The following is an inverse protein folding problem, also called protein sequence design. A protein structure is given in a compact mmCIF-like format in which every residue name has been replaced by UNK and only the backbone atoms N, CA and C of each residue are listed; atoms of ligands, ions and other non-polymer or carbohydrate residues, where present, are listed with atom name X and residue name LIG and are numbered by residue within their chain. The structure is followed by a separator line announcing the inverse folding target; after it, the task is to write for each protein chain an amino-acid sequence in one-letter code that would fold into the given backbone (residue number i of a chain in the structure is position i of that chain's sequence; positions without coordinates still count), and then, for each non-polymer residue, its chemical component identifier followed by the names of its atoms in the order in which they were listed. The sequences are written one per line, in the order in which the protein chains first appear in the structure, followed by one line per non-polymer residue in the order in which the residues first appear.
data_IF_896786533792
#
_entry.id   IF_896786533792
#
_cell.length_a   1.000
_cell.length_b   1.000
_cell.length_c   1.000
_cell.angle_alpha   90.00
_cell.angle_beta   90.00
_cell.angle_gamma   90.00
#
_symmetry.space_group_name_H-M   'P 1'
#
loop_
_entity.id
_entity.type
_entity.pdbx_description
1 polymer ?
#
# COMPACT_ATOMS: atom_id res chain seq x y z
N UNK A 1 -53.43 -29.93 -12.51
CA UNK A 1 -52.38 -30.35 -13.35
C UNK A 1 -52.29 -29.05 -14.24
N UNK A 2 -50.65 -28.02 -14.28
CA UNK A 2 -49.83 -28.24 -13.99
C UNK A 2 -49.17 -26.80 -13.98
N UNK A 3 -48.99 -25.71 -12.76
CA UNK A 3 -48.57 -24.02 -13.23
C UNK A 3 -47.09 -24.66 -12.78
N UNK A 4 -46.19 -24.24 -13.71
CA UNK A 4 -44.70 -24.20 -13.68
C UNK A 4 -44.51 -22.74 -12.84
N UNK A 5 -44.17 -22.85 -12.13
CA UNK A 5 -43.29 -21.64 -11.05
C UNK A 5 -42.11 -21.99 -10.88
N UNK A 6 -41.41 -21.36 -11.59
CA UNK A 6 -39.40 -21.68 -11.57
C UNK A 6 -38.87 -20.47 -11.28
N UNK A 7 -38.97 -19.47 -10.24
CA UNK A 7 -37.96 -18.50 -9.82
C UNK A 7 -37.05 -19.02 -8.66
N UNK A 8 -36.15 -19.65 -8.70
CA UNK A 8 -35.10 -19.94 -7.77
C UNK A 8 -34.79 -18.67 -7.10
N UNK A 9 -34.60 -18.89 -5.35
CA UNK A 9 -34.68 -17.74 -4.10
C UNK A 9 -33.07 -17.21 -4.86
N UNK A 10 -32.74 -16.54 -5.39
CA UNK A 10 -31.52 -15.97 -4.88
C UNK A 10 -30.99 -15.60 -3.67
N UNK A 11 -29.48 -16.73 -3.32
CA UNK A 11 -28.88 -16.59 -2.07
C UNK A 11 -28.87 -15.08 -1.85
N UNK A 12 -28.94 -14.70 -0.86
CA UNK A 12 -28.30 -13.45 -0.11
C UNK A 12 -27.34 -13.81 0.33
N UNK A 13 -26.24 -12.69 -0.22
CA UNK A 13 -25.04 -12.68 0.16
C UNK A 13 -25.25 -11.71 1.59
N UNK A 14 -25.17 -12.68 2.70
CA UNK A 14 -25.18 -12.31 4.03
C UNK A 14 -23.63 -11.73 4.11
N UNK A 15 -23.24 -11.06 4.37
CA UNK A 15 -22.23 -10.42 4.82
C UNK A 15 -21.95 -10.89 6.61
N UNK A 16 -21.19 -11.88 6.61
CA UNK A 16 -20.68 -12.82 7.63
C UNK A 16 -19.36 -11.40 8.68
N UNK A 17 -20.11 -10.96 9.65
CA UNK A 17 -19.52 -10.17 10.34
C UNK A 17 -18.78 -11.21 11.05
N UNK A 18 -17.27 -11.66 10.73
CA UNK A 18 -16.43 -12.81 11.60
C UNK A 18 -15.84 -11.73 12.45
N UNK A 19 -16.62 -12.13 13.73
CA UNK A 19 -15.83 -11.61 15.09
C UNK A 19 -14.63 -11.85 15.59
N UNK A 20 -13.15 -11.43 14.45
CA UNK A 20 -12.01 -10.93 14.42
C UNK A 20 -12.44 -9.55 15.19
N UNK A 21 -11.31 -9.22 15.81
CA UNK A 21 -10.60 -7.68 16.40
C UNK A 21 -10.86 -6.26 15.18
N UNK A 22 -12.18 -6.52 14.85
CA UNK A 22 -12.40 -5.62 13.72
C UNK A 22 -11.84 -4.27 14.11
N UNK A 23 -10.49 -3.98 13.41
CA UNK A 23 -10.02 -2.31 13.30
C UNK A 23 -11.77 -1.73 12.61
N UNK A 24 -11.97 -1.22 13.94
CA UNK A 24 -13.45 0.01 13.84
C UNK A 24 -12.78 0.57 12.98
N UNK A 25 -12.97 0.87 11.42
CA UNK A 25 -13.05 1.80 10.27
C UNK A 25 -12.93 3.30 11.40
N UNK A 26 -12.08 3.83 11.29
CA UNK A 26 -12.04 5.13 12.05
C UNK A 26 -12.53 5.96 10.65
N UNK A 27 -14.04 6.84 10.68
CA UNK A 27 -14.70 7.73 10.10
C UNK A 27 -14.26 8.57 9.84
N UNK A 28 -13.32 9.03 10.62
CA UNK A 28 -11.73 10.51 10.83
C UNK A 28 -11.35 10.26 9.42
N UNK A 29 -10.67 8.99 9.38
CA UNK A 29 -9.78 9.02 8.09
C UNK A 29 -10.78 8.92 6.60
N UNK A 30 -11.57 9.07 7.04
CA UNK A 30 -12.39 9.04 5.48
C UNK A 30 -12.95 10.23 5.49
N UNK A 31 -13.53 11.25 6.56
CA UNK A 31 -14.34 12.17 6.16
C UNK A 31 -12.84 13.71 5.87
N UNK A 32 -11.78 13.26 6.79
CA UNK A 32 -10.49 14.22 6.83
C UNK A 32 -9.52 13.94 5.55
N UNK A 33 -9.65 13.00 4.65
CA UNK A 33 -8.85 12.05 3.85
C UNK A 33 -9.25 11.84 2.77
N UNK A 34 -10.34 12.98 2.02
CA UNK A 34 -11.58 12.64 0.77
C UNK A 34 -10.29 11.88 -0.40
N UNK A 35 -10.34 11.02 -1.23
CA UNK A 35 -10.51 10.63 -2.40
C UNK A 35 -11.08 11.25 -3.52
N UNK A 36 -9.95 11.47 -4.60
CA UNK A 36 -11.41 11.73 -5.85
C UNK A 36 -10.65 11.19 -7.03
N UNK A 37 -11.05 11.45 -8.64
CA UNK A 37 -10.85 11.13 -9.43
C UNK A 37 -9.94 9.48 -9.57
N UNK A 38 -8.41 9.61 -10.40
CA UNK A 38 -7.84 8.25 -10.52
C UNK A 38 -7.20 8.23 -9.29
N UNK A 39 -7.15 9.26 -8.08
CA UNK A 39 -6.57 8.62 -6.24
C UNK A 39 -7.87 7.28 -6.44
N UNK A 40 -9.19 7.79 -5.94
CA UNK A 40 -10.23 7.19 -5.88
C UNK A 40 -10.28 5.67 -6.72
N UNK A 41 -10.09 5.79 -7.96
CA UNK A 41 -10.37 4.81 -8.73
C UNK A 41 -8.95 3.52 -8.23
N UNK A 42 -8.15 3.97 -8.43
CA UNK A 42 -6.66 2.98 -7.66
C UNK A 42 -7.04 2.80 -6.09
N UNK A 43 -7.92 3.46 -5.56
CA UNK A 43 -8.02 3.22 -3.87
C UNK A 43 -8.99 1.25 -3.98
N UNK A 44 -9.87 2.14 -4.98
CA UNK A 44 -11.16 0.79 -5.64
C UNK A 44 -9.86 -0.73 -5.96
N UNK A 45 -9.43 -0.02 -6.88
CA UNK A 45 -8.32 -0.96 -7.68
C UNK A 45 -7.93 -1.94 -6.91
N UNK A 46 -6.98 -1.15 -5.95
CA UNK A 46 -6.05 -1.65 -4.87
C UNK A 46 -7.32 -2.73 -3.73
N UNK A 47 -7.79 -2.11 -3.42
CA UNK A 47 -8.75 -3.39 -2.35
C UNK A 47 -9.44 -4.08 -3.25
N UNK A 48 -9.78 -3.95 -4.47
CA UNK A 48 -10.20 -5.26 -4.96
C UNK A 48 -9.39 -6.40 -5.41
N UNK A 49 -8.18 -5.83 -6.04
CA UNK A 49 -7.36 -6.97 -6.46
C UNK A 49 -6.80 -7.72 -4.63
N UNK A 50 -6.44 -6.87 -3.68
CA UNK A 50 -6.54 -7.48 -2.16
C UNK A 50 -7.30 -8.50 -1.93
N UNK A 51 -8.47 -8.13 -2.53
CA UNK A 51 -9.95 -9.03 -2.08
C UNK A 51 -9.88 -10.56 -2.94
N UNK A 52 -9.31 -10.52 -4.43
CA UNK A 52 -9.27 -11.57 -5.03
C UNK A 52 -8.06 -12.61 -4.99
N UNK A 53 -6.82 -11.72 -4.37
CA UNK A 53 -5.60 -12.61 -3.74
C UNK A 53 -5.73 -12.80 -2.12
N UNK A 54 -6.87 -12.76 -1.75
CA UNK A 54 -6.97 -12.98 -0.08
C UNK A 54 -6.17 -12.35 0.72
N UNK A 55 -5.55 -11.32 0.27
CA UNK A 55 -4.56 -10.44 0.78
C UNK A 55 -4.88 -9.13 1.97
N UNK A 56 -4.74 -9.35 3.38
CA UNK A 56 -5.15 -8.59 3.91
C UNK A 56 -4.21 -7.05 3.80
N UNK A 57 -5.56 -5.68 3.74
CA UNK A 57 -4.96 -4.69 3.35
C UNK A 57 -5.48 -3.84 4.63
N UNK A 58 -5.15 -2.82 5.21
CA UNK A 58 -5.82 -1.57 5.90
C UNK A 58 -6.42 -0.78 5.24
N UNK A 59 -7.87 -0.04 4.55
CA UNK A 59 -8.30 0.43 4.28
C UNK A 59 -7.60 1.90 4.57
N UNK A 60 -8.10 1.74 5.66
CA UNK A 60 -7.68 3.47 6.58
C UNK A 60 -6.34 3.70 6.06
N UNK A 61 -5.01 2.96 6.42
CA UNK A 61 -3.78 3.35 6.12
C UNK A 61 -3.79 3.09 4.09
N UNK A 62 -4.36 2.51 3.33
CA UNK A 62 -4.70 3.06 1.98
C UNK A 62 -4.74 4.18 1.67
N UNK A 63 -5.63 4.77 2.48
CA UNK A 63 -6.44 5.94 2.14
C UNK A 63 -5.69 7.27 2.20
N UNK A 64 -4.77 7.12 3.73
CA UNK A 64 -4.00 7.87 4.31
C UNK A 64 -2.91 7.94 3.48
N UNK A 65 -2.46 6.77 2.33
CA UNK A 65 -1.16 7.00 1.52
C UNK A 65 -1.62 7.53 0.31
N UNK A 66 -2.76 7.32 -0.30
CA UNK A 66 -3.35 7.65 -1.35
C UNK A 66 -3.62 8.88 -1.62
N UNK A 67 -4.19 9.45 -0.69
CA UNK A 67 -5.34 11.11 -0.22
C UNK A 67 -3.79 11.80 0.17
N UNK A 68 -2.84 11.27 1.15
CA UNK A 68 -1.77 12.54 1.22
C UNK A 68 -0.88 12.26 -0.21
N UNK A 69 -0.46 11.27 -0.86
CA UNK A 69 -0.14 11.38 -2.04
C UNK A 69 -1.01 12.46 -3.26
N UNK A 70 -1.80 12.24 -3.09
CA UNK A 70 -2.98 13.09 -3.78
C UNK A 70 -3.19 15.06 -3.83
N UNK A 71 -2.76 15.04 -2.40
CA UNK A 71 -2.62 16.30 -1.71
C UNK A 71 -0.89 17.07 -1.64
N UNK A 72 0.11 16.31 -1.97
CA UNK A 72 1.33 17.03 -1.93
C UNK A 72 1.78 16.71 -3.18
N UNK A 73 1.28 15.53 -4.22
CA UNK A 73 2.17 15.29 -5.40
C UNK A 73 0.94 16.14 -6.72
N UNK A 74 2.52 16.68 -7.63
CA UNK A 74 2.10 17.08 -8.62
C UNK A 74 1.58 15.50 -9.92
N UNK A 75 2.72 14.72 -9.43
CA UNK A 75 2.33 13.93 -10.18
C UNK A 75 0.98 12.38 -10.08
N UNK A 76 0.86 11.82 -11.64
CA UNK A 76 -0.26 11.18 -11.30
C UNK A 76 -0.52 10.00 -10.27
N UNK A 77 -1.60 10.02 -9.63
CA UNK A 77 -1.70 8.88 -8.79
C UNK A 77 -1.24 7.31 -9.10
N UNK A 78 -1.12 6.88 -10.67
CA UNK A 78 -0.16 5.98 -10.43
C UNK A 78 1.35 6.29 -10.78
N UNK A 79 1.71 7.17 -10.60
CA UNK A 79 3.25 7.02 -10.86
C UNK A 79 4.27 7.47 -9.99
N UNK A 80 5.31 6.38 -9.43
CA UNK A 80 5.69 6.63 -8.52
C UNK A 80 7.43 6.55 -8.48
N UNK A 81 7.73 7.34 -7.79
CA UNK A 81 9.63 7.63 -7.81
C UNK A 81 10.05 6.73 -6.62
N UNK A 82 11.24 6.26 -6.40
CA UNK A 82 12.02 5.88 -5.10
C UNK A 82 12.35 7.31 -4.30
N UNK A 83 12.58 8.57 -4.86
CA UNK A 83 12.83 9.78 -3.86
C UNK A 83 11.18 9.93 -3.23
N UNK A 84 10.49 9.80 -4.43
CA UNK A 84 8.88 9.70 -4.06
C UNK A 84 8.34 9.21 -2.77
N UNK A 85 8.43 8.20 -2.73
CA UNK A 85 8.22 7.31 -1.51
C UNK A 85 8.70 7.64 0.05
N UNK A 86 9.73 8.22 -0.56
CA UNK A 86 10.66 8.51 1.12
C UNK A 86 10.06 9.69 1.56
N UNK A 87 9.69 10.52 0.19
CA UNK A 87 9.14 12.11 0.96
C UNK A 87 7.93 11.80 1.16
N UNK A 88 6.89 10.80 0.65
CA UNK A 88 5.50 10.82 1.05
C UNK A 88 5.61 9.93 1.98
N UNK A 89 6.87 8.98 2.57
CA UNK A 89 6.42 8.11 3.77
C UNK A 89 6.36 8.86 5.20
N UNK A 90 7.75 9.36 4.96
CA UNK A 90 8.71 9.86 5.93
C UNK A 90 7.94 11.37 6.48
N UNK A 91 8.01 12.19 5.87
CA UNK A 91 7.36 13.58 5.36
C UNK A 91 5.82 13.78 5.48
N UNK A 92 5.57 13.53 4.40
CA UNK A 92 3.91 14.03 3.81
C UNK A 92 3.39 13.32 4.67
N UNK A 93 3.06 11.89 5.09
CA UNK A 93 2.11 11.10 5.63
C UNK A 93 2.08 11.96 6.86
N UNK A 94 3.25 12.18 7.55
CA UNK A 94 3.18 12.37 8.79
C UNK A 94 2.87 13.79 9.03
N UNK A 95 2.91 14.60 8.23
CA UNK A 95 2.72 16.14 8.11
C UNK A 95 1.29 15.91 7.58
N UNK A 96 0.47 15.34 6.92
CA UNK A 96 -0.68 15.00 6.51
C UNK A 96 -1.89 14.61 8.24
N UNK A 97 -0.84 13.18 8.59
CA UNK A 97 -1.97 13.51 9.85
C UNK A 97 -1.55 13.86 11.22
N UNK A 98 -1.12 14.67 11.19
CA UNK A 98 -0.51 15.92 12.18
C UNK A 98 -1.47 16.69 11.90
N UNK A 99 -1.70 17.21 10.54
CA UNK A 99 -2.26 18.52 10.50
C UNK A 99 -3.65 17.96 10.52
N UNK A 100 -4.21 17.06 10.54
CA UNK A 100 -6.08 16.44 10.24
C UNK A 100 -5.99 16.01 12.24
N UNK A 101 -5.01 16.28 12.61
CA UNK A 101 -5.25 15.59 14.01
C UNK A 101 -5.62 14.26 14.10
N UNK A 102 -4.80 13.15 13.47
CA UNK A 102 -5.08 11.89 13.09
C UNK A 102 -3.65 11.36 13.42
N UNK A 103 -3.77 9.68 13.91
CA UNK A 103 -2.70 9.04 14.28
C UNK A 103 -2.13 8.71 13.01
N UNK A 104 -0.87 8.07 12.79
CA UNK A 104 -0.28 7.95 11.35
C UNK A 104 -0.75 6.43 11.74
N UNK A 105 -1.54 5.70 10.69
CA UNK A 105 -1.59 3.94 10.30
C UNK A 105 -0.31 3.51 10.64
N UNK A 106 -0.24 2.38 11.31
CA UNK A 106 1.56 1.27 11.02
C UNK A 106 1.07 0.51 9.88
N UNK A 107 0.04 0.68 9.01
CA UNK A 107 -0.30 -0.21 7.79
C UNK A 107 0.08 0.26 6.71
N UNK A 108 0.66 1.69 6.73
CA UNK A 108 0.41 2.65 5.59
C UNK A 108 2.01 2.00 4.49
N UNK A 109 2.90 1.38 4.96
CA UNK A 109 4.01 0.81 4.40
C UNK A 109 3.13 -0.28 3.44
N UNK A 110 2.70 -1.41 4.34
CA UNK A 110 2.14 -2.70 3.64
C UNK A 110 0.77 -2.14 2.51
N UNK A 111 0.46 -1.09 2.76
CA UNK A 111 -0.61 -0.51 1.77
C UNK A 111 0.20 0.56 0.70
N UNK A 112 1.34 1.02 1.06
CA UNK A 112 2.09 1.28 -0.17
C UNK A 112 2.01 -0.04 -1.09
N UNK A 113 3.31 -1.21 -0.17
CA UNK A 113 3.63 -2.43 -1.39
C UNK A 113 2.53 -2.75 -2.26
N UNK A 114 1.36 -2.71 -1.49
CA UNK A 114 0.04 -3.58 -2.51
C UNK A 114 -0.60 -2.36 -3.36
N UNK A 115 -0.45 -1.18 -3.17
CA UNK A 115 -0.21 -0.56 -4.84
C UNK A 115 0.40 -0.77 -5.33
N UNK A 116 1.74 -0.57 -5.14
CA UNK A 116 2.75 -1.38 -6.23
C UNK A 116 2.34 -2.63 -6.52
N UNK A 117 2.34 -3.67 -6.27
CA UNK A 117 2.31 -4.89 -6.63
C UNK A 117 0.92 -4.89 -7.16
N UNK A 118 0.02 -4.47 -7.22
CA UNK A 118 -1.42 -4.09 -8.01
C UNK A 118 -0.90 -3.57 -9.24
N UNK A 119 0.19 -2.26 -8.99
CA UNK A 119 0.10 -1.89 -10.33
C UNK A 119 1.58 -2.32 -11.52
N UNK A 120 2.47 -3.10 -10.63
CA UNK A 120 3.30 -4.56 -11.77
C UNK A 120 2.71 -5.69 -12.16
N UNK A 121 1.47 -6.02 -11.49
CA UNK A 121 0.95 -7.46 -12.43
C UNK A 121 -0.10 -6.77 -12.73
N UNK A 122 -0.97 -5.36 -12.69
CA UNK A 122 -1.33 -4.93 -13.94
C UNK A 122 -1.73 -4.24 -15.04
N UNK A 123 0.66 -3.97 -14.71
CA UNK A 123 0.75 -3.47 -15.79
C UNK A 123 0.66 -2.13 -16.07
N UNK A 124 0.27 -1.03 -14.83
CA UNK A 124 -0.59 -0.42 -15.09
C UNK A 124 -0.09 1.22 -14.24
N UNK A 125 1.60 1.32 -14.22
CA UNK A 125 2.26 2.28 -13.94
C UNK A 125 1.94 3.19 -14.81
N UNK A 126 2.45 4.44 -14.42
CA UNK A 126 2.38 5.53 -15.54
C UNK A 126 4.12 5.55 -15.78
N UNK A 127 4.17 5.79 -17.05
CA UNK A 127 5.42 6.22 -17.82
C UNK A 127 6.52 7.08 -16.79
N UNK A 128 6.08 7.43 -15.92
CA UNK A 128 6.80 8.55 -15.33
C UNK A 128 7.49 7.58 -13.93
N UNK A 129 7.04 6.38 -13.67
CA UNK A 129 7.39 5.72 -12.33
C UNK A 129 8.81 4.70 -12.43
N UNK A 130 9.76 5.15 -11.82
CA UNK A 130 10.75 4.49 -11.37
C UNK A 130 10.75 2.84 -11.71
N UNK A 131 12.04 2.21 -12.30
CA UNK A 131 11.55 0.56 -11.90
C UNK A 131 11.47 -0.56 -10.81
N UNK A 132 10.50 -1.04 -11.23
CA UNK A 132 9.22 -1.64 -9.57
C UNK A 132 10.84 -2.14 -8.71
N UNK A 133 12.01 -2.60 -8.80
CA UNK A 133 12.81 -2.77 -7.95
C UNK A 133 13.34 -1.75 -6.67
N UNK A 134 13.87 -0.80 -7.68
CA UNK A 134 14.22 0.41 -6.85
C UNK A 134 12.85 1.53 -6.13
N UNK A 135 11.70 1.01 -6.45
CA UNK A 135 10.35 0.73 -5.31
C UNK A 135 10.35 0.58 -4.60
N UNK A 136 10.65 -0.96 -4.71
CA UNK A 136 10.78 -1.84 -3.87
C UNK A 136 11.58 -1.44 -2.20
N UNK A 137 12.94 -1.62 -3.32
CA UNK A 137 14.10 -1.07 -2.19
C UNK A 137 13.74 0.23 -1.43
N UNK A 138 13.24 1.19 -2.03
CA UNK A 138 12.73 2.64 -1.10
C UNK A 138 12.03 2.25 0.09
N UNK A 139 10.93 1.03 -0.04
CA UNK A 139 9.91 0.61 0.87
C UNK A 139 10.52 0.18 1.85
N UNK A 140 11.37 -0.73 1.47
CA UNK A 140 11.90 -1.57 2.16
C UNK A 140 13.14 -0.36 3.65
N UNK A 141 13.32 0.09 2.72
CA UNK A 141 14.93 1.24 3.67
C UNK A 141 13.83 1.91 4.44
N UNK A 142 12.47 2.09 3.78
CA UNK A 142 11.67 3.02 5.05
C UNK A 142 11.26 2.85 6.00
N UNK A 143 11.13 1.40 5.50
CA UNK A 143 10.32 -0.33 7.21
C UNK A 143 11.57 -0.63 7.67
N UNK A 144 12.40 -0.62 7.27
CA UNK A 144 13.67 -1.23 8.20
C UNK A 144 13.94 -2.63 8.34
N UNK A 145 13.43 -3.26 6.79
CA UNK A 145 13.60 -4.73 6.88
C UNK A 145 12.28 -5.35 6.85
N UNK A 146 11.17 -4.79 7.47
CA UNK A 146 10.03 -5.23 8.24
C UNK A 146 8.45 -6.16 7.65
N UNK A 147 8.87 -5.82 6.17
CA UNK A 147 7.73 -6.19 5.63
C UNK A 147 8.17 -8.01 4.84
N UNK A 148 9.26 -8.07 5.34
CA UNK A 148 9.98 -9.80 5.14
C UNK A 148 9.35 -10.43 5.31
N UNK A 149 8.34 -10.18 6.32
CA UNK A 149 7.16 -11.14 6.54
C UNK A 149 6.03 -11.60 6.30
N UNK A 150 5.52 -10.80 5.10
CA UNK A 150 4.62 -11.00 4.56
C UNK A 150 5.13 -11.93 3.36
N UNK A 151 5.99 -12.47 3.27
CA UNK A 151 6.37 -13.22 2.11
C UNK A 151 7.11 -14.37 2.21
N UNK A 152 7.29 -15.64 2.15
CA UNK A 152 7.96 -16.67 2.41
C UNK A 152 9.14 -16.54 1.99
N UNK A 153 10.39 -16.34 2.55
CA UNK A 153 11.61 -15.85 2.41
C UNK A 153 12.53 -17.01 1.70
N UNK A 154 12.30 -17.37 0.18
CA UNK A 154 13.89 -17.69 -0.15
C UNK A 154 14.82 -17.34 0.38
N UNK A 155 16.06 -17.63 0.94
CA UNK A 155 17.61 -16.83 1.46
C UNK A 155 18.40 -16.30 0.85
N UNK A 156 17.75 -15.33 0.32
CA UNK A 156 18.94 -14.05 -0.69
C UNK A 156 19.82 -14.05 0.44
N UNK A 157 21.24 -14.73 -0.16
CA UNK A 157 22.55 -14.60 0.73
C UNK A 157 22.91 -13.42 1.15
N UNK A 158 23.29 -13.11 2.04
CA UNK A 158 23.63 -11.64 3.00
C UNK A 158 24.89 -11.95 1.59
N UNK A 159 25.00 -9.87 1.41
CA UNK A 159 26.08 -9.33 0.62
C UNK A 159 26.94 -8.93 1.59
N UNK A 160 28.14 -9.62 2.16
CA UNK A 160 29.27 -9.68 2.72
C UNK A 160 29.92 -7.83 2.40
N UNK A 161 29.56 -7.16 3.92
CA UNK A 161 30.10 -6.29 4.14
C UNK A 161 31.84 -5.90 3.36
N UNK A 162 32.04 -5.30 2.77
CA UNK A 162 33.47 -4.83 1.86
C UNK A 162 34.65 -4.75 3.31
N UNK A 163 35.30 -4.83 3.54
CA UNK A 163 36.22 -4.02 4.49
C UNK A 163 36.67 -3.22 3.85
N UNK A 164 37.35 -1.92 4.67
CA UNK A 164 37.85 -0.97 4.14
C UNK A 164 39.57 -0.63 4.61
N UNK A 165 39.76 -0.87 3.47
CA UNK A 165 41.36 -0.87 3.46
C UNK A 165 42.02 0.69 3.91
N UNK A 166 42.65 0.50 5.16
CA UNK A 166 43.38 1.33 5.39
C UNK A 166 44.88 1.33 5.99
N UNK A 167 45.22 2.05 4.47
CA UNK A 167 46.63 2.41 4.70
C UNK A 167 47.85 1.76 5.33
N UNK A 168 48.85 1.28 4.46
CA UNK A 168 50.37 1.01 4.62
C UNK A 168 51.24 2.16 4.72
N UNK A 169 51.10 2.42 6.17
CA UNK A 169 52.61 3.30 6.59
C UNK A 169 53.84 2.78 5.84
N UNK A 170 54.57 3.50 4.77
CA UNK A 170 55.99 3.38 4.82
C UNK A 170 56.96 4.04 5.76
N UNK A 171 57.48 3.01 6.26
CA UNK A 171 59.15 3.39 6.88
C UNK A 171 60.01 3.46 5.36
#
# INVERSE_FOLDING_TARGET
MTVLDLDPPHPTLRLVSSNGLATTRDSRYRSTTPLYGDARELFQQVLQYALEHQVAIDPDSLRVVLGTKQAMSAAPARSFSAAGIWQLMFVDVVASCRNRKLDVPTGCASALIRTIEYLDASDSFHSLSDPVGDLYDAIDECTGGWVDDLHPSTPTKARRSVPSDRGTKRT
#
